data_IF_744661997267
#
_entry.id   IF_744661997267
#
_cell.length_a   1.000
_cell.length_b   1.000
_cell.length_c   1.000
_cell.angle_alpha   90.00
_cell.angle_beta   90.00
_cell.angle_gamma   90.00
#
_symmetry.space_group_name_H-M   'P 1'
#
loop_
_entity.id
_entity.type
_entity.pdbx_description
1 polymer ?
#
# COMPACT_ATOMS: atom_id res chain seq x y z
N UNK A 1 -18.05 0.77 -24.17
CA UNK A 1 -16.73 1.47 -23.29
C UNK A 1 -15.75 0.91 -22.28
N UNK A 2 -15.49 0.22 -21.55
CA UNK A 2 -14.91 0.29 -19.88
C UNK A 2 -15.02 1.40 -19.13
N UNK A 3 -14.95 1.44 -17.74
CA UNK A 3 -14.56 3.03 -17.15
C UNK A 3 -13.87 2.27 -16.34
N UNK A 4 -12.85 3.11 -16.29
CA UNK A 4 -11.67 2.35 -15.20
C UNK A 4 -12.32 2.72 -13.88
N UNK A 5 -11.90 1.63 -12.84
CA UNK A 5 -12.91 1.48 -11.47
C UNK A 5 -11.28 1.97 -10.59
N UNK A 6 -10.09 1.83 -11.24
CA UNK A 6 -9.39 2.30 -10.08
C UNK A 6 -8.09 1.46 -10.92
N UNK A 7 -6.58 1.65 -10.16
CA UNK A 7 -5.61 1.13 -10.68
C UNK A 7 -4.59 1.26 -9.28
N UNK A 8 -3.48 0.06 -9.13
CA UNK A 8 -2.61 -0.16 -8.48
C UNK A 8 -1.14 -0.71 -8.77
N UNK A 9 -0.17 -0.30 -8.42
CA UNK A 9 1.21 -0.48 -8.35
C UNK A 9 2.03 -1.58 -7.48
N UNK A 10 2.32 -2.35 -8.25
CA UNK A 10 3.26 -3.23 -6.43
C UNK A 10 4.59 -3.70 -7.19
N UNK A 11 5.52 -3.91 -6.57
CA UNK A 11 6.90 -5.17 -7.47
C UNK A 11 6.38 -6.18 -6.53
N UNK A 12 6.81 -7.31 -7.02
CA UNK A 12 6.79 -8.45 -6.70
C UNK A 12 7.67 -9.64 -7.46
N UNK A 13 7.83 -10.95 -7.01
CA UNK A 13 8.69 -12.19 -7.60
C UNK A 13 7.56 -13.02 -7.67
N UNK A 14 7.59 -13.90 -8.26
CA UNK A 14 6.57 -15.59 -8.22
C UNK A 14 7.22 -16.28 -6.69
N UNK A 15 6.12 -16.45 -6.31
CA UNK A 15 6.90 -16.99 -4.77
C UNK A 15 7.03 -16.43 -3.43
N UNK A 16 6.84 -15.38 -3.67
CA UNK A 16 7.04 -14.06 -2.74
C UNK A 16 5.69 -13.52 -2.22
N UNK A 17 6.17 -12.07 -1.57
CA UNK A 17 5.18 -11.15 -1.05
C UNK A 17 5.29 -9.84 -2.16
N UNK A 18 4.07 -9.54 -2.63
CA UNK A 18 4.18 -8.60 -3.23
C UNK A 18 3.81 -6.74 -2.54
N UNK A 19 4.68 -6.53 -3.03
CA UNK A 19 4.52 -5.37 -2.25
C UNK A 19 4.05 -3.97 -2.39
N UNK A 20 2.92 -3.60 -2.14
CA UNK A 20 2.28 -2.52 -2.94
C UNK A 20 2.93 -1.28 -2.67
N UNK A 21 3.13 -0.38 -4.18
CA UNK A 21 3.39 0.99 -3.84
C UNK A 21 2.45 1.88 -3.67
N UNK A 22 1.12 1.70 -4.39
CA UNK A 22 -0.06 2.58 -4.22
C UNK A 22 -0.82 2.10 -4.96
N UNK A 23 -2.30 2.17 -4.32
CA UNK A 23 -3.51 1.80 -4.81
C UNK A 23 -4.73 3.25 -4.82
N UNK A 24 -5.22 3.33 -5.75
CA UNK A 24 -6.17 4.63 -5.64
C UNK A 24 -7.51 3.71 -6.81
N UNK A 25 -8.34 4.52 -6.16
CA UNK A 25 -9.77 4.33 -6.42
C UNK A 25 -10.90 5.40 -6.74
N UNK A 26 -11.89 5.54 -7.39
CA UNK A 26 -12.65 6.51 -7.43
C UNK A 26 -13.70 6.08 -6.77
N UNK A 27 -14.08 6.77 -5.27
CA UNK A 27 -15.55 6.76 -4.83
C UNK A 27 -16.00 5.61 -4.18
N UNK A 28 -16.70 4.99 -4.31
CA UNK A 28 -17.18 3.41 -3.92
C UNK A 28 -16.45 2.24 -4.28
N UNK A 29 -15.60 2.77 -5.45
CA UNK A 29 -14.59 1.25 -5.91
C UNK A 29 -13.81 0.64 -5.27
N UNK A 30 -13.40 1.10 -3.83
CA UNK A 30 -12.37 0.86 -3.16
C UNK A 30 -12.33 -0.75 -3.21
N UNK A 31 -13.46 -1.33 -3.25
CA UNK A 31 -13.56 -2.98 -3.20
C UNK A 31 -12.96 -3.71 -4.31
N UNK A 32 -13.82 -3.34 -5.35
CA UNK A 32 -13.11 -3.77 -6.63
C UNK A 32 -11.91 -3.77 -7.00
N UNK A 33 -11.45 -2.64 -6.56
CA UNK A 33 -9.63 -2.37 -7.26
C UNK A 33 -9.06 -3.48 -5.83
N UNK A 34 -8.93 -3.19 -4.86
CA UNK A 34 -8.61 -4.26 -3.89
C UNK A 34 -8.63 -5.75 -4.68
N UNK A 35 -10.08 -6.17 -4.76
CA UNK A 35 -9.58 -7.42 -5.56
C UNK A 35 -9.34 -7.55 -6.96
N UNK A 36 -9.10 -6.39 -7.82
CA UNK A 36 -8.41 -6.88 -8.73
C UNK A 36 -6.31 -6.48 -8.14
N UNK A 37 -5.93 -5.63 -7.26
CA UNK A 37 -4.76 -6.03 -6.79
C UNK A 37 -4.86 -7.52 -6.10
N UNK A 38 -5.43 -7.91 -5.64
CA UNK A 38 -5.04 -9.49 -5.34
C UNK A 38 -5.51 -10.48 -6.24
N UNK A 39 -6.07 -10.12 -7.32
CA UNK A 39 -5.83 -11.19 -8.70
C UNK A 39 -4.69 -11.00 -9.25
N UNK A 40 -4.43 -9.66 -9.63
CA UNK A 40 -3.21 -9.45 -10.22
C UNK A 40 -1.73 -10.21 -9.46
N UNK A 41 -1.70 -10.03 -8.60
CA UNK A 41 -0.76 -10.34 -7.13
C UNK A 41 -0.63 -12.08 -7.51
N UNK A 42 -1.42 -12.54 -7.06
CA UNK A 42 -1.86 -14.54 -7.65
C UNK A 42 -1.40 -14.59 -9.17
N UNK A 43 -1.53 -14.03 -10.06
CA UNK A 43 -1.32 -14.41 -11.36
C UNK A 43 0.02 -14.07 -11.49
N UNK A 44 0.67 -13.67 -10.79
CA UNK A 44 1.93 -13.22 -11.18
C UNK A 44 2.91 -14.49 -9.93
N UNK A 45 1.90 -15.09 -9.29
CA UNK A 45 2.40 -15.89 -8.31
C UNK A 45 3.39 -15.91 -6.72
N UNK A 46 2.34 -14.70 -6.79
CA UNK A 46 3.00 -14.24 -5.22
C UNK A 46 1.66 -15.25 -4.07
N UNK A 47 2.76 -15.17 -2.81
CA UNK A 47 1.87 -15.69 -2.17
C UNK A 47 1.24 -14.87 -0.76
N UNK A 48 1.43 -13.56 -1.24
CA UNK A 48 0.60 -12.39 -0.28
C UNK A 48 1.04 -11.21 -0.56
N UNK A 49 0.54 -10.33 0.27
CA UNK A 49 0.70 -8.98 -0.18
C UNK A 49 0.62 -8.03 1.27
N UNK A 50 2.06 -7.08 0.88
CA UNK A 50 2.53 -6.14 2.44
C UNK A 50 2.46 -4.43 1.42
N UNK A 51 1.93 -3.87 2.46
CA UNK A 51 1.51 -2.37 1.64
C UNK A 51 1.22 -1.89 3.07
N UNK A 52 1.45 -0.32 2.90
CA UNK A 52 0.92 1.01 3.89
C UNK A 52 -0.92 0.67 3.62
N UNK A 53 -1.90 0.64 4.97
CA UNK A 53 -2.85 0.74 4.76
C UNK A 53 -3.37 2.45 4.78
N UNK A 54 -4.82 2.60 3.98
CA UNK A 54 -5.06 4.33 4.57
C UNK A 54 -6.22 3.87 4.73
N UNK A 55 -6.98 5.30 5.32
CA UNK A 55 -7.87 5.30 5.80
C UNK A 55 -8.92 5.19 5.11
N UNK A 56 -9.03 5.22 3.71
CA UNK A 56 -10.09 5.31 2.49
C UNK A 56 -10.76 3.78 2.15
N UNK A 57 -9.62 3.01 2.53
CA UNK A 57 -10.17 1.73 1.91
C UNK A 57 -9.61 0.59 3.21
N UNK A 58 -9.47 1.20 4.18
CA UNK A 58 -9.29 0.70 5.52
C UNK A 58 -10.76 -0.38 6.12
N UNK A 59 -11.59 -0.05 5.55
CA UNK A 59 -12.84 -0.14 5.63
C UNK A 59 -13.47 -1.82 5.06
N UNK A 60 -13.08 -1.42 3.60
CA UNK A 60 -13.00 -2.66 2.90
C UNK A 60 -11.52 -4.05 3.34
N UNK A 61 -11.13 -3.54 3.89
CA UNK A 61 -9.80 -4.57 4.17
C UNK A 61 -10.13 -5.74 5.47
N UNK A 62 -11.37 -5.53 6.52
CA UNK A 62 -12.67 -6.06 7.38
C UNK A 62 -13.10 -7.22 6.60
N UNK A 63 -13.23 -7.01 4.93
CA UNK A 63 -14.23 -8.31 4.40
C UNK A 63 -13.05 -9.74 3.80
N UNK A 64 -11.61 -9.00 4.62
CA UNK A 64 -10.57 -10.20 3.75
C UNK A 64 -10.30 -10.85 4.82
N UNK A 65 -9.95 -12.49 4.69
CA UNK A 65 -9.70 -13.56 5.73
C UNK A 65 -7.89 -13.34 5.67
N UNK A 66 -7.20 -13.45 6.57
CA UNK A 66 -6.24 -13.79 6.61
C UNK A 66 -5.12 -12.47 6.65
N UNK A 67 -5.89 -11.47 6.85
CA UNK A 67 -5.09 -10.23 7.04
C UNK A 67 -5.00 -9.72 8.34
N UNK A 68 -3.23 -9.21 8.57
CA UNK A 68 -2.58 -9.01 9.62
C UNK A 68 -2.40 -7.25 9.21
N UNK A 69 -3.12 -6.66 10.54
CA UNK A 69 -2.57 -5.34 10.92
C UNK A 69 -1.08 -5.53 11.84
N UNK A 70 0.12 -4.86 11.56
CA UNK A 70 1.09 -4.55 11.53
C UNK A 70 1.54 -2.87 12.12
N UNK A 71 1.98 -2.56 13.19
CA UNK A 71 2.49 -1.61 13.48
C UNK A 71 3.64 -0.95 13.07
N UNK A 72 3.87 -0.76 11.74
CA UNK A 72 5.34 -0.32 11.01
C UNK A 72 5.96 0.61 11.63
N UNK A 73 5.39 1.92 11.88
CA UNK A 73 5.91 3.48 12.15
C UNK A 73 4.84 4.43 12.01
N UNK A 74 5.02 5.90 12.75
CA UNK A 74 4.27 6.34 12.47
C UNK A 74 5.00 7.76 11.56
N UNK A 75 4.13 8.54 11.21
CA UNK A 75 4.69 9.65 9.92
C UNK A 75 4.51 11.03 10.71
N UNK A 76 5.31 11.83 10.82
CA UNK A 76 4.98 13.28 11.16
C UNK A 76 5.22 13.83 10.14
N UNK A 77 4.10 14.92 10.14
CA UNK A 77 3.60 15.92 9.19
C UNK A 77 3.92 16.81 10.06
N UNK A 78 4.79 17.88 9.20
CA UNK A 78 4.49 19.31 9.89
C UNK A 78 4.30 20.19 8.63
N UNK A 79 3.45 21.63 8.62
CA UNK A 79 3.22 22.03 7.47
C UNK A 79 2.96 23.93 7.93
N UNK A 80 3.69 24.38 7.24
CA UNK A 80 2.89 25.72 7.50
C UNK A 80 2.04 26.53 6.31
N UNK A 81 0.92 25.72 5.47
CA UNK A 81 0.22 25.53 4.72
C UNK A 81 -1.04 25.06 5.25
N UNK A 82 -2.17 25.58 5.72
CA UNK A 82 -2.90 25.07 6.53
C UNK A 82 -3.54 24.40 5.78
N UNK A 83 -4.00 24.30 4.60
CA UNK A 83 -4.54 23.70 3.52
C UNK A 83 -3.72 22.23 3.56
N UNK A 84 -2.50 22.43 3.65
CA UNK A 84 -1.84 20.75 3.44
C UNK A 84 -2.12 19.99 5.03
N UNK A 85 -2.04 20.88 5.96
CA UNK A 85 -2.23 20.30 7.59
C UNK A 85 -3.56 19.96 7.61
N UNK A 86 -4.67 20.39 6.73
CA UNK A 86 -6.06 19.94 6.72
C UNK A 86 -6.06 18.88 6.58
N UNK A 87 -5.61 18.66 5.36
CA UNK A 87 -6.12 17.58 4.15
C UNK A 87 -4.94 16.20 4.59
N UNK A 88 -3.97 16.60 5.61
CA UNK A 88 -3.36 15.46 6.60
C UNK A 88 -4.38 15.00 7.39
N UNK A 89 -5.05 16.13 7.92
CA UNK A 89 -5.62 15.59 9.19
C UNK A 89 -6.93 14.92 8.90
N UNK A 90 -7.31 14.94 7.59
CA UNK A 90 -9.06 14.79 6.72
C UNK A 90 -8.40 12.95 6.23
N UNK A 91 -6.91 12.45 6.39
CA UNK A 91 -6.78 12.02 5.35
C UNK A 91 -6.44 11.85 3.83
N UNK A 92 -7.10 13.00 3.26
CA UNK A 92 -7.32 13.43 1.82
C UNK A 92 -6.05 13.99 1.44
N UNK A 93 -4.80 13.17 1.65
CA UNK A 93 -3.52 13.17 1.40
C UNK A 93 -3.16 11.96 1.12
N UNK A 94 -1.95 11.66 -0.16
CA UNK A 94 -1.10 10.76 0.21
C UNK A 94 0.17 10.76 1.07
N UNK A 95 0.35 10.03 1.88
CA UNK A 95 1.34 9.49 2.74
C UNK A 95 2.24 8.36 2.49
N UNK A 96 3.88 8.29 1.93
CA UNK A 96 4.23 7.32 1.75
C UNK A 96 3.64 6.35 1.06
N UNK A 97 4.45 5.10 0.68
CA UNK A 97 4.13 4.19 -0.41
C UNK A 97 5.33 4.97 -1.89
N UNK A 98 4.64 5.02 -2.88
CA UNK A 98 5.13 5.72 -4.04
C UNK A 98 5.16 6.87 -4.04
N UNK A 99 4.71 7.61 -2.97
CA UNK A 99 5.31 8.90 -3.08
C UNK A 99 6.05 9.27 -1.51
N UNK A 100 6.71 8.54 -0.87
CA UNK A 100 7.53 8.38 0.19
C UNK A 100 8.44 7.74 -0.28
N UNK A 101 9.26 7.08 0.65
CA UNK A 101 10.41 6.57 1.08
C UNK A 101 10.81 4.92 0.42
N UNK A 102 9.43 4.43 0.61
CA UNK A 102 9.25 3.08 1.04
C UNK A 102 9.60 2.27 -0.01
N UNK A 103 9.55 2.71 -1.69
CA UNK A 103 10.88 2.02 -2.25
C UNK A 103 11.73 2.30 -2.69
N UNK A 104 12.85 3.22 -1.87
CA UNK A 104 14.06 3.02 -1.46
C UNK A 104 14.65 2.11 -0.81
N UNK A 105 15.68 1.49 -1.49
CA UNK A 105 16.44 0.56 -0.92
C UNK A 105 16.43 0.60 0.81
N UNK A 106 16.81 1.64 1.56
CA UNK A 106 17.17 2.10 2.90
C UNK A 106 15.53 1.52 3.49
N UNK A 107 14.36 1.77 3.10
CA UNK A 107 13.63 1.55 3.35
C UNK A 107 12.72 -0.26 3.01
N UNK A 108 12.90 -0.36 1.88
CA UNK A 108 12.64 -1.86 1.29
C UNK A 108 13.68 -2.68 1.43
N UNK A 109 14.47 -2.77 1.70
CA UNK A 109 15.52 -4.02 1.93
C UNK A 109 15.39 -4.24 3.56
N UNK A 110 15.01 -5.53 3.76
CA UNK A 110 15.00 -6.38 5.28
C UNK A 110 16.52 -6.69 5.44
N UNK A 111 16.64 -5.44 6.43
CA UNK A 111 18.01 -5.47 7.12
C UNK A 111 18.42 -7.08 7.61
N UNK A 112 17.59 -7.83 7.65
CA UNK A 112 17.70 -9.21 7.80
C UNK A 112 18.51 -10.08 7.01
N UNK A 113 18.45 -9.79 5.89
CA UNK A 113 18.95 -10.49 4.45
C UNK A 113 20.37 -9.98 4.30
N UNK A 114 21.00 -9.20 4.82
CA UNK A 114 22.58 -8.94 4.81
C UNK A 114 23.09 -9.85 6.12
N UNK A 115 22.82 -10.55 6.86
CA UNK A 115 22.99 -11.23 8.34
C UNK A 115 23.07 -12.87 7.94
N UNK A 116 23.42 -12.86 6.51
CA UNK A 116 23.91 -14.55 6.68
C UNK A 116 25.21 -14.21 7.00
N UNK A 117 25.87 -14.04 8.05
CA UNK A 117 27.56 -14.44 8.73
C UNK A 117 27.62 -15.75 7.63
N UNK A 118 28.57 -15.75 6.56
CA UNK A 118 29.43 -17.08 6.04
C UNK A 118 30.46 -17.50 7.20
#
# INVERSE_FOLDING_TARGET
AGKMVGCHAFYAQAGGIANLLQIQAPGPHWGATLDGLIAAAREMGCVGITGQTQGRFLPHLFGYNRLFFRYAGGTMVRSRIAEVAEAVRAGDIFIGGLMGDRWTRLSSDDFRSRLTIR
#
